data_IF_573934331460
#
_entry.id   IF_573934331460
#
_cell.length_a   1.000
_cell.length_b   1.000
_cell.length_c   1.000
_cell.angle_alpha   90.00
_cell.angle_beta   90.00
_cell.angle_gamma   90.00
#
_symmetry.space_group_name_H-M   'P 1'
#
loop_
_entity.id
_entity.type
_entity.pdbx_description
1 polymer ?
#
# COMPACT_ATOMS: atom_id res chain seq x y z
N UNK A 1 13.85 8.31 -19.84
CA UNK A 1 12.57 6.83 -20.20
C UNK A 1 11.83 7.98 -20.36
N UNK A 2 10.34 7.63 -21.34
CA UNK A 2 9.49 8.96 -21.72
C UNK A 2 8.80 8.81 -19.95
N UNK A 3 8.46 10.02 -19.88
CA UNK A 3 7.76 10.24 -18.16
C UNK A 3 6.40 9.50 -17.91
N UNK A 4 6.89 9.13 -16.57
CA UNK A 4 5.70 9.00 -15.91
C UNK A 4 5.75 10.41 -15.49
N UNK A 5 3.91 11.05 -15.48
CA UNK A 5 3.80 12.76 -15.36
C UNK A 5 4.44 12.31 -13.58
N UNK A 6 5.41 13.53 -13.58
CA UNK A 6 6.07 13.90 -12.23
C UNK A 6 4.78 13.86 -11.17
N UNK A 7 3.73 14.53 -11.90
CA UNK A 7 2.56 14.66 -10.26
C UNK A 7 2.38 13.06 -10.60
N UNK A 8 1.71 12.29 -11.53
CA UNK A 8 0.75 10.68 -10.93
C UNK A 8 2.51 10.29 -9.97
N UNK A 9 3.30 10.30 -10.14
CA UNK A 9 4.50 9.62 -9.41
C UNK A 9 4.37 10.09 -7.99
N UNK A 10 3.96 11.43 -8.01
CA UNK A 10 3.86 12.09 -6.41
C UNK A 10 2.79 11.63 -6.32
N UNK A 11 1.88 11.46 -6.67
CA UNK A 11 0.21 11.60 -5.96
C UNK A 11 0.04 10.04 -5.16
N UNK A 12 0.94 8.93 -6.32
CA UNK A 12 1.24 7.78 -6.20
C UNK A 12 1.86 7.33 -5.09
N UNK A 13 3.09 8.46 -4.80
CA UNK A 13 3.99 8.30 -3.71
C UNK A 13 3.49 8.68 -2.37
N UNK A 14 2.58 9.82 -2.19
CA UNK A 14 2.26 10.22 -1.29
C UNK A 14 1.00 9.34 -0.70
N UNK A 15 0.26 8.80 -1.35
CA UNK A 15 -0.74 7.89 -1.24
C UNK A 15 -0.41 6.52 -1.04
N UNK A 16 0.92 6.00 -1.07
CA UNK A 16 1.64 4.91 -0.35
C UNK A 16 2.05 5.06 0.76
N UNK A 17 2.90 6.04 1.02
CA UNK A 17 3.44 6.42 2.50
C UNK A 17 2.88 7.02 3.08
N UNK A 18 1.69 7.63 3.20
CA UNK A 18 0.58 7.48 3.85
C UNK A 18 -0.65 6.52 4.05
N UNK A 19 -0.03 5.26 3.53
CA UNK A 19 -0.57 4.12 3.72
C UNK A 19 -0.20 3.38 4.72
N UNK A 20 1.49 3.54 4.90
CA UNK A 20 2.05 3.21 6.07
C UNK A 20 1.65 3.77 7.73
N UNK A 21 1.04 5.26 7.62
CA UNK A 21 0.79 5.50 8.37
C UNK A 21 -0.64 5.28 8.79
N UNK A 22 -1.64 4.73 8.02
CA UNK A 22 -3.06 4.42 8.25
C UNK A 22 -2.98 3.70 9.85
N UNK A 23 -2.45 2.45 9.79
CA UNK A 23 -2.46 1.43 11.54
C UNK A 23 -2.56 2.82 12.50
N UNK A 24 -2.22 3.93 12.43
CA UNK A 24 -1.86 4.64 13.63
C UNK A 24 -2.73 5.83 13.79
N UNK A 25 -3.42 5.89 12.76
CA UNK A 25 -4.19 6.93 11.96
C UNK A 25 -5.42 6.56 12.13
N UNK A 26 -6.06 5.30 12.35
CA UNK A 26 -7.13 4.98 11.94
C UNK A 26 -7.95 3.82 13.12
N UNK A 27 -9.24 3.31 12.90
CA UNK A 27 -9.21 2.01 14.00
C UNK A 27 -9.32 0.61 13.29
N UNK A 28 -8.42 -0.24 14.11
CA UNK A 28 -7.83 -1.31 13.50
C UNK A 28 -9.31 -1.66 12.00
N UNK A 29 -10.22 -2.18 12.46
CA UNK A 29 -11.64 -1.93 12.11
C UNK A 29 -11.36 -2.01 10.43
N UNK A 30 -11.35 -0.24 10.65
CA UNK A 30 -11.25 -0.02 8.67
C UNK A 30 -10.26 -0.12 8.35
N UNK A 31 -8.90 -0.36 8.86
CA UNK A 31 -7.43 -0.40 8.45
C UNK A 31 -7.42 -2.17 7.89
N UNK A 32 -8.11 -3.16 8.45
CA UNK A 32 -7.89 -4.52 7.88
C UNK A 32 -9.03 -4.28 7.04
N UNK A 33 -10.53 -3.97 7.14
CA UNK A 33 -10.85 -3.05 5.76
C UNK A 33 -9.95 -3.38 4.35
N UNK A 34 -9.69 -1.56 4.58
CA UNK A 34 -9.08 -1.26 3.82
C UNK A 34 -7.68 -1.80 3.11
N UNK A 35 -6.81 -2.20 3.59
CA UNK A 35 -6.36 -3.30 3.29
C UNK A 35 -6.82 -4.43 2.42
N UNK A 36 -7.72 -5.33 3.26
CA UNK A 36 -8.22 -6.51 2.91
C UNK A 36 -8.86 -6.15 1.36
N UNK A 37 -9.60 -5.09 0.86
CA UNK A 37 -9.99 -4.82 -0.14
C UNK A 37 -8.34 -4.00 -1.05
N UNK A 38 -7.52 -4.21 -1.24
CA UNK A 38 -6.15 -3.92 -1.92
C UNK A 38 -5.97 -5.01 -1.97
N UNK A 39 -6.03 -6.32 -0.53
CA UNK A 39 -5.70 -7.68 -1.22
C UNK A 39 -6.25 -8.16 -2.16
N UNK A 40 -7.76 -8.01 -1.98
CA UNK A 40 -8.67 -8.59 -2.77
C UNK A 40 -8.73 -7.73 -4.39
N UNK A 41 -8.31 -6.44 -4.95
CA UNK A 41 -7.59 -6.09 -5.75
C UNK A 41 -6.49 -6.52 -6.58
N UNK A 42 -5.66 -6.70 -5.74
CA UNK A 42 -4.22 -7.98 -6.65
C UNK A 42 -4.80 -9.40 -6.50
N UNK A 43 -5.43 -9.59 -5.86
CA UNK A 43 -5.92 -10.99 -6.25
C UNK A 43 -6.54 -11.58 -7.39
N UNK A 44 -8.05 -10.54 -7.70
CA UNK A 44 -8.82 -10.49 -8.72
C UNK A 44 -8.21 -9.92 -10.31
N UNK A 45 -8.04 -8.46 -9.80
CA UNK A 45 -6.96 -8.06 -10.98
C UNK A 45 -5.78 -7.99 -11.36
N UNK A 46 -4.73 -8.78 -10.47
CA UNK A 46 -3.43 -9.21 -10.91
C UNK A 46 -2.65 -7.54 -10.43
N UNK A 47 -3.01 -6.79 -10.41
CA UNK A 47 -2.49 -5.19 -10.26
C UNK A 47 -3.18 -4.08 -9.66
N UNK A 48 -2.20 -3.38 -9.50
CA UNK A 48 -3.20 -1.85 -8.80
C UNK A 48 -3.83 -1.15 -9.86
N UNK A 49 -5.17 -1.31 -9.11
CA UNK A 49 -6.28 -0.25 -10.29
C UNK A 49 -5.69 1.10 -10.10
N UNK A 50 -4.21 1.95 -9.46
CA UNK A 50 -4.23 3.07 -9.95
C UNK A 50 -3.07 3.09 -10.23
N UNK A 51 -2.49 1.94 -10.84
CA UNK A 51 -1.70 2.13 -12.42
C UNK A 51 -1.94 1.93 -13.72
N UNK A 52 -3.61 1.26 -13.74
CA UNK A 52 -4.19 1.10 -14.89
C UNK A 52 -4.88 2.48 -15.66
N UNK A 53 -5.08 3.33 -14.78
CA UNK A 53 -6.27 4.91 -14.72
C UNK A 53 -4.81 5.95 -15.57
N UNK A 54 -3.23 5.36 -16.01
CA UNK A 54 -3.26 6.16 -16.87
C UNK A 54 -2.19 5.89 -17.94
N UNK A 55 -2.49 4.98 -18.98
CA UNK A 55 -1.96 4.88 -20.06
C UNK A 55 -0.48 4.28 -20.30
N UNK A 56 0.08 3.76 -19.07
CA UNK A 56 1.43 2.91 -19.15
C UNK A 56 1.42 1.76 -19.46
N UNK A 57 1.92 1.65 -20.60
CA UNK A 57 2.32 0.47 -21.24
C UNK A 57 3.11 -0.32 -19.65
N UNK A 58 2.70 -1.31 -18.98
CA UNK A 58 2.58 -2.64 -18.00
C UNK A 58 4.12 -3.37 -18.47
N UNK A 59 5.08 -2.62 -18.16
CA UNK A 59 6.30 -3.13 -18.30
C UNK A 59 6.49 -4.88 -17.23
N UNK A 60 6.35 -5.60 -17.91
CA UNK A 60 6.46 -7.20 -17.34
C UNK A 60 6.96 -6.86 -16.08
N UNK A 61 6.81 -7.21 -14.92
CA UNK A 61 7.46 -7.17 -13.12
C UNK A 61 7.46 -5.34 -12.87
N UNK A 62 7.50 -4.88 -13.47
CA UNK A 62 7.45 -3.69 -13.12
C UNK A 62 6.39 -2.99 -11.69
N UNK A 63 6.40 -2.79 -10.76
CA UNK A 63 5.87 -2.17 -9.53
C UNK A 63 6.42 -0.89 -9.14
N UNK A 64 5.64 0.09 -8.36
CA UNK A 64 5.68 1.19 -8.30
C UNK A 64 6.86 1.09 -6.86
N UNK A 65 6.97 0.55 -5.75
CA UNK A 65 8.74 0.34 -5.33
C UNK A 65 9.79 0.18 -6.54
N UNK A 66 9.62 -0.70 -7.30
CA UNK A 66 10.97 -0.66 -8.38
C UNK A 66 11.16 0.58 -8.90
N UNK A 67 10.57 1.19 -9.54
CA UNK A 67 10.60 2.45 -9.38
C UNK A 67 11.56 3.20 -8.57
N UNK A 68 10.47 3.52 -7.34
CA UNK A 68 11.19 4.20 -6.54
C UNK A 68 12.57 3.39 -5.93
N UNK A 69 12.86 2.13 -6.37
CA UNK A 69 14.00 1.52 -5.72
C UNK A 69 15.16 1.85 -6.41
N UNK A 70 15.20 1.82 -7.82
CA UNK A 70 15.95 1.87 -9.21
C UNK A 70 16.36 4.27 -9.29
N UNK A 71 14.99 4.36 -8.83
CA UNK A 71 15.52 6.25 -8.60
C UNK A 71 16.51 6.27 -7.52
N UNK A 72 16.63 5.52 -6.45
CA UNK A 72 17.75 5.59 -5.56
C UNK A 72 18.89 5.20 -5.37
N UNK A 73 19.17 4.39 -6.87
CA UNK A 73 20.07 3.56 -7.18
C UNK A 73 20.04 2.20 -6.88
N UNK A 74 19.22 1.79 -6.32
CA UNK A 74 18.92 0.16 -6.05
C UNK A 74 18.32 -0.57 -7.08
N UNK A 75 19.14 -1.57 -7.52
CA UNK A 75 18.27 -2.75 -8.59
C UNK A 75 18.24 -3.97 -7.91
N UNK A 76 16.72 -3.76 -7.46
CA UNK A 76 16.15 -5.17 -6.66
C UNK A 76 15.53 -6.08 -7.82
N UNK A 77 15.78 -7.34 -7.33
CA UNK A 77 14.76 -8.53 -8.16
C UNK A 77 13.68 -8.19 -8.00
N UNK A 78 12.97 -7.59 -9.11
CA UNK A 78 11.60 -7.36 -9.62
C UNK A 78 10.84 -8.15 -9.08
N UNK A 79 10.55 -9.73 -9.27
CA UNK A 79 10.32 -10.63 -9.00
C UNK A 79 9.94 -10.77 -7.72
N UNK A 80 10.70 -11.19 -6.87
CA UNK A 80 10.03 -11.11 -5.36
C UNK A 80 10.08 -9.95 -5.01
N UNK A 81 10.65 -8.45 -5.25
CA UNK A 81 9.40 -7.11 -4.92
C UNK A 81 8.09 -7.35 -5.33
N UNK A 82 7.94 -7.73 -6.22
CA UNK A 82 5.95 -7.86 -6.72
C UNK A 82 5.42 -8.47 -5.81
N UNK A 83 6.28 -10.12 -6.01
CA UNK A 83 5.55 -11.02 -4.78
C UNK A 83 5.90 -10.46 -2.94
N UNK A 84 6.45 -9.92 -2.59
CA UNK A 84 6.56 -8.97 -1.65
C UNK A 84 5.24 -8.01 -1.31
N UNK A 85 5.47 -7.10 -2.67
CA UNK A 85 4.70 -6.11 -2.52
C UNK A 85 3.21 -6.08 -2.37
N UNK A 86 2.69 -7.60 -3.70
CA UNK A 86 0.90 -7.69 -3.82
C UNK A 86 1.04 -9.20 -2.75
N UNK A 87 1.56 -9.46 -2.12
CA UNK A 87 1.36 -10.86 -1.43
C UNK A 87 1.50 -10.42 0.41
N UNK A 88 2.29 -10.21 0.90
CA UNK A 88 3.11 -9.61 2.07
C UNK A 88 2.43 -8.72 2.76
N UNK A 89 2.87 -7.60 1.87
CA UNK A 89 3.11 -6.22 2.63
C UNK A 89 1.91 -5.83 3.37
N UNK A 90 0.71 -5.95 2.73
CA UNK A 90 -0.82 -5.74 3.28
C UNK A 90 -1.12 -5.93 4.39
N UNK A 91 -0.29 -7.91 4.79
CA UNK A 91 -0.96 -8.90 5.63
C UNK A 91 -0.13 -8.29 7.01
N UNK A 92 1.24 -8.00 6.54
CA UNK A 92 2.50 -7.54 7.57
C UNK A 92 1.82 -6.30 8.20
N UNK A 93 0.86 -5.34 7.36
CA UNK A 93 0.31 -4.24 7.91
C UNK A 93 -0.88 -4.28 9.00
N UNK A 94 -1.73 -5.26 8.40
CA UNK A 94 -2.71 -5.52 9.36
C UNK A 94 -2.22 -6.31 10.34
N UNK A 95 -1.11 -6.97 10.36
CA UNK A 95 -0.39 -7.74 11.31
C UNK A 95 0.10 -6.73 12.98
N UNK A 96 0.91 -5.54 12.01
CA UNK A 96 1.16 -4.33 12.46
C UNK A 96 -0.04 -3.82 13.78
N UNK A 97 -0.84 -3.39 12.51
CA UNK A 97 -2.34 -2.99 13.35
C UNK A 97 -2.46 -3.53 13.95
N UNK A 98 -2.64 -4.63 14.48
CA UNK A 98 -3.56 -5.50 15.24
C UNK A 98 -2.61 -5.79 16.38
N UNK A 99 -1.23 -5.70 15.96
CA UNK A 99 -0.17 -6.11 17.66
C UNK A 99 -0.67 -4.34 18.01
N UNK A 100 -0.53 -3.39 17.34
CA UNK A 100 -0.38 -1.94 17.91
C UNK A 100 -1.40 -1.66 18.76
N UNK A 101 -2.75 -1.70 18.15
CA UNK A 101 -4.34 -1.32 18.91
C UNK A 101 -4.65 -2.18 19.54
N UNK A 102 -4.83 -3.65 19.30
CA UNK A 102 -4.97 -4.75 20.10
C UNK A 102 -3.90 -5.36 21.30
N UNK A 103 -3.18 -5.53 20.74
CA UNK A 103 -1.93 -6.14 21.74
C UNK A 103 -1.18 -5.09 22.63
N UNK A 104 -0.89 -3.79 22.05
CA UNK A 104 -0.16 -2.64 22.63
C UNK A 104 -1.40 -1.48 23.55
N UNK A 105 -2.84 -1.90 23.77
CA UNK A 105 -3.87 -1.25 23.59
C UNK A 105 -3.45 0.39 23.20
N UNK A 106 -3.19 0.75 22.01
CA UNK A 106 -2.77 1.82 21.58
C UNK A 106 -4.28 2.32 21.06
N UNK A 107 -4.72 3.63 21.08
CA UNK A 107 -5.82 4.41 20.57
C UNK A 107 -5.08 4.98 19.13
N UNK A 108 -5.75 5.04 18.05
CA UNK A 108 -5.73 5.33 16.89
C UNK A 108 -5.96 6.93 16.87
N UNK A 109 -5.31 7.67 16.27
CA UNK A 109 -5.68 9.36 16.33
C UNK A 109 -7.18 10.07 16.36
N UNK A 110 -7.88 8.94 15.52
CA UNK A 110 -9.10 9.02 14.53
C UNK A 110 -9.75 7.98 15.10
N UNK A 111 -10.45 7.79 16.28
CA UNK A 111 -11.39 6.69 16.49
C UNK A 111 -12.91 7.08 16.50
N UNK A 112 -13.34 6.03 15.38
CA UNK A 112 -15.03 6.23 15.22
C UNK A 112 -15.55 5.28 16.51
N UNK A 113 -15.12 4.72 17.22
CA UNK A 113 -15.54 4.10 18.57
C UNK A 113 -16.78 4.88 19.06
N UNK A 114 -16.81 6.21 19.44
CA UNK A 114 -17.40 7.10 19.92
C UNK A 114 -19.13 7.59 19.24
N UNK A 115 -18.82 6.90 17.98
CA UNK A 115 -19.80 7.12 17.07
C UNK A 115 -20.76 6.34 16.98
N UNK A 116 -20.35 4.86 17.39
CA UNK A 116 -21.38 3.10 17.56
C UNK A 116 -21.91 3.26 18.60
N UNK A 117 -21.97 3.74 19.71
CA UNK A 117 -22.07 3.33 20.82
C UNK A 117 -22.55 5.00 21.95
#
# INVERSE_FOLDING_TARGET
>A
MKGTSLLWFSVHLVLTVGAYFIPFMFDWQLVVLAYGIVILQFAVFGRCLMNDGHNLEEKKDETFYSDVLDRLGFHPNRSVLKRFVRGYLYVVLIGVTLIWQLGLEREPWVSIWPLLH
#
